data_IF_890456503236
#
_entry.id   IF_890456503236
#
_cell.length_a   1.000
_cell.length_b   1.000
_cell.length_c   1.000
_cell.angle_alpha   90.00
_cell.angle_beta   90.00
_cell.angle_gamma   90.00
#
_symmetry.space_group_name_H-M   'P 1'
#
loop_
_entity.id
_entity.type
_entity.pdbx_description
1 polymer ?
#
# COMPACT_ATOMS: atom_id res chain seq x y z
N UNK A 1 17.66 15.69 9.55
CA UNK A 1 17.74 15.52 7.57
C UNK A 1 16.85 16.85 7.02
N UNK A 2 17.47 17.89 8.30
CA UNK A 2 16.49 19.25 7.82
C UNK A 2 16.74 20.22 6.51
N UNK A 3 16.69 19.55 5.13
CA UNK A 3 17.41 20.22 4.01
C UNK A 3 16.09 20.44 3.38
N UNK A 4 15.87 21.15 2.31
CA UNK A 4 14.75 21.42 1.56
C UNK A 4 14.52 19.94 0.63
N UNK A 5 15.50 19.37 0.06
CA UNK A 5 15.36 17.77 -0.65
C UNK A 5 14.77 17.17 0.58
N UNK A 6 14.35 16.86 1.95
CA UNK A 6 14.09 16.19 2.46
C UNK A 6 12.38 16.47 2.40
N UNK A 7 12.53 17.74 2.89
CA UNK A 7 10.94 18.52 3.44
C UNK A 7 10.15 18.55 1.77
N UNK A 8 10.99 18.49 0.76
CA UNK A 8 9.90 18.73 -0.47
C UNK A 8 9.15 17.38 -0.74
N UNK A 9 9.20 15.93 -0.18
CA UNK A 9 9.30 15.02 0.31
C UNK A 9 7.45 14.95 0.52
N UNK A 10 7.59 15.96 1.71
CA UNK A 10 5.94 16.04 2.78
C UNK A 10 5.58 17.22 2.02
N UNK A 11 4.21 17.48 2.22
CA UNK A 11 3.02 18.12 1.18
C UNK A 11 3.42 19.81 2.67
N UNK A 12 3.25 20.78 2.20
CA UNK A 12 3.19 21.85 2.86
C UNK A 12 1.75 21.52 3.27
N UNK A 13 0.91 21.10 3.02
CA UNK A 13 -0.43 21.03 4.01
C UNK A 13 -0.07 20.27 5.81
N UNK A 14 0.24 19.12 5.56
CA UNK A 14 1.05 18.74 6.49
C UNK A 14 2.00 19.46 7.64
N UNK A 15 2.83 20.37 7.10
CA UNK A 15 3.50 20.81 7.62
C UNK A 15 2.58 22.21 8.56
N UNK A 16 1.39 22.46 7.91
CA UNK A 16 0.66 23.78 8.37
C UNK A 16 -0.34 22.95 9.13
N UNK A 17 -0.64 21.71 9.05
CA UNK A 17 -1.56 20.79 9.71
C UNK A 17 -0.79 20.84 11.02
N UNK A 18 0.53 20.16 11.41
CA UNK A 18 1.96 20.26 12.37
C UNK A 18 1.81 21.37 13.12
N UNK A 19 2.03 22.46 12.20
CA UNK A 19 2.12 23.60 13.02
C UNK A 19 1.10 24.38 13.62
N UNK A 20 -0.10 23.91 13.34
CA UNK A 20 -1.90 24.31 13.56
C UNK A 20 -2.06 23.54 14.50
N UNK A 21 -1.68 21.94 15.12
CA UNK A 21 -1.64 21.13 16.06
C UNK A 21 -0.80 22.15 17.06
N UNK A 22 0.12 22.17 17.18
CA UNK A 22 1.21 22.75 17.97
C UNK A 22 1.13 24.25 17.98
N UNK A 23 0.03 25.21 17.88
CA UNK A 23 -0.19 26.39 17.93
C UNK A 23 1.14 27.05 17.97
N UNK A 24 1.72 26.94 16.51
CA UNK A 24 2.86 27.41 16.36
C UNK A 24 2.17 29.36 15.73
N UNK A 25 2.84 30.28 16.16
CA UNK A 25 2.57 31.52 16.56
C UNK A 25 2.82 31.76 14.60
N UNK A 26 1.51 32.70 14.44
CA UNK A 26 1.69 33.60 13.25
C UNK A 26 2.10 32.62 12.14
N UNK A 27 1.91 31.47 12.00
CA UNK A 27 1.96 30.10 11.20
C UNK A 27 1.79 30.55 9.76
N UNK A 28 0.55 31.31 9.54
CA UNK A 28 -0.11 31.66 8.20
C UNK A 28 0.81 32.69 7.50
N UNK A 29 1.45 33.65 8.64
CA UNK A 29 2.04 34.42 7.51
C UNK A 29 3.38 34.00 7.00
N UNK A 30 4.13 33.31 8.43
CA UNK A 30 5.50 32.98 8.41
C UNK A 30 6.13 31.73 7.28
N UNK A 31 4.47 31.15 6.94
CA UNK A 31 4.67 29.69 5.90
C UNK A 31 4.96 30.71 4.36
N UNK A 32 4.45 31.58 4.54
CA UNK A 32 4.49 31.98 2.80
C UNK A 32 5.85 32.43 2.51
N UNK A 33 6.55 31.36 1.22
CA UNK A 33 7.48 32.21 1.12
C UNK A 33 7.82 33.65 0.29
N UNK A 34 8.73 34.60 0.40
CA UNK A 34 9.15 35.40 -0.58
C UNK A 34 9.42 35.34 -1.60
N UNK A 35 9.24 36.68 -2.79
CA UNK A 35 9.32 36.33 -4.44
C UNK A 35 10.80 35.58 -4.40
N UNK A 36 10.55 34.83 -5.32
CA UNK A 36 12.16 34.05 -5.82
C UNK A 36 12.87 33.06 -4.36
N UNK A 37 12.03 33.18 -3.82
CA UNK A 37 12.38 31.95 -2.64
C UNK A 37 12.56 30.52 -2.62
N UNK A 38 12.85 29.81 -2.29
CA UNK A 38 12.06 28.49 -2.29
C UNK A 38 11.13 28.20 -1.33
N UNK A 39 10.27 27.45 -2.14
CA UNK A 39 8.76 27.12 -0.99
C UNK A 39 8.80 26.67 0.22
N UNK A 40 9.97 25.81 0.21
CA UNK A 40 10.07 25.03 1.57
C UNK A 40 11.04 26.26 3.01
N UNK A 41 11.51 26.87 2.20
CA UNK A 41 12.80 27.51 2.89
C UNK A 41 12.06 28.42 4.32
N UNK A 42 10.49 28.93 4.09
CA UNK A 42 10.14 29.66 5.44
C UNK A 42 9.99 28.31 6.28
N UNK A 43 9.28 27.28 6.12
CA UNK A 43 9.15 25.91 6.16
C UNK A 43 9.83 25.56 7.61
N UNK A 44 11.01 25.31 6.71
CA UNK A 44 12.50 25.15 7.43
C UNK A 44 12.72 26.01 8.61
N UNK A 45 12.73 27.67 8.13
CA UNK A 45 13.08 28.64 9.59
C UNK A 45 12.30 28.52 10.93
N UNK A 46 10.85 28.07 10.79
CA UNK A 46 10.12 27.98 11.30
C UNK A 46 10.50 26.75 12.28
N UNK A 47 10.61 25.24 11.54
CA UNK A 47 11.30 24.00 11.98
C UNK A 47 12.77 24.52 13.35
N UNK A 48 13.57 25.39 12.01
CA UNK A 48 14.89 25.57 13.21
C UNK A 48 14.86 26.16 14.15
N UNK A 49 13.45 27.33 14.07
CA UNK A 49 13.34 28.36 15.50
C UNK A 49 12.92 27.34 16.50
N UNK A 50 11.74 26.43 15.90
CA UNK A 50 10.69 25.74 16.91
C UNK A 50 11.60 25.18 17.73
N UNK A 51 12.73 24.61 17.20
CA UNK A 51 13.52 23.26 17.69
C UNK A 51 14.68 24.01 18.79
N UNK A 52 14.99 24.81 18.24
CA UNK A 52 16.16 25.71 18.98
C UNK A 52 15.36 26.17 20.42
N UNK A 53 13.79 26.76 20.29
CA UNK A 53 13.80 27.37 21.16
C UNK A 53 12.97 26.68 22.23
N UNK A 54 11.99 25.40 21.28
CA UNK A 54 11.47 24.30 22.22
C UNK A 54 10.59 24.35 22.88
N UNK A 55 9.85 25.70 22.46
CA UNK A 55 8.41 26.03 22.79
C UNK A 55 7.43 25.67 22.64
N UNK A 56 7.52 25.14 21.24
CA UNK A 56 5.61 24.92 20.98
C UNK A 56 5.97 23.51 20.21
N UNK A 57 6.78 23.08 19.94
CA UNK A 57 7.04 21.27 19.87
C UNK A 57 8.91 21.31 20.01
N UNK A 58 8.47 19.91 20.44
CA UNK A 58 9.66 19.05 20.84
C UNK A 58 11.08 18.60 19.89
N UNK A 59 11.88 17.96 19.68
CA UNK A 59 12.69 17.25 18.66
C UNK A 59 12.17 15.66 18.52
N UNK A 60 11.38 15.37 19.64
CA UNK A 60 10.56 14.30 19.25
C UNK A 60 9.21 13.79 18.84
N UNK A 61 8.65 15.12 18.66
CA UNK A 61 7.57 15.37 18.10
C UNK A 61 7.58 15.40 17.09
N UNK A 62 8.44 16.44 16.21
CA UNK A 62 8.83 16.91 15.13
C UNK A 62 9.54 15.35 14.20
N UNK A 63 10.27 14.81 15.11
CA UNK A 63 11.41 13.05 14.69
C UNK A 63 9.80 12.46 14.21
N UNK A 64 8.96 12.37 15.07
CA UNK A 64 7.90 11.52 14.92
C UNK A 64 6.89 11.67 13.73
N UNK A 65 6.70 13.17 13.64
CA UNK A 65 5.92 13.80 12.01
C UNK A 65 6.84 13.25 11.41
N UNK A 66 7.80 14.07 10.98
CA UNK A 66 8.80 13.46 9.76
C UNK A 66 9.14 11.80 9.64
N UNK A 67 8.80 10.60 10.47
CA UNK A 67 8.94 9.52 10.40
C UNK A 67 7.84 9.34 9.91
N UNK A 68 6.23 9.54 10.59
CA UNK A 68 5.18 9.10 10.15
C UNK A 68 4.80 9.61 8.35
N UNK A 69 5.32 10.35 7.98
CA UNK A 69 5.49 11.38 6.92
C UNK A 69 6.17 10.33 6.02
N UNK A 70 7.22 10.49 5.84
CA UNK A 70 8.34 9.45 4.71
C UNK A 70 8.31 7.91 5.12
N UNK A 71 7.65 7.30 6.16
CA UNK A 71 7.82 6.15 6.48
C UNK A 71 6.26 5.90 5.74
N UNK A 72 5.30 6.48 6.00
CA UNK A 72 3.83 5.81 5.84
C UNK A 72 3.11 6.55 4.94
N UNK A 73 2.96 8.05 4.98
CA UNK A 73 2.22 9.05 4.62
C UNK A 73 2.58 9.52 2.66
N UNK A 74 3.90 9.19 2.60
CA UNK A 74 4.42 9.57 1.43
C UNK A 74 4.21 8.10 0.35
N UNK A 75 4.35 7.06 0.62
CA UNK A 75 4.81 5.80 0.41
C UNK A 75 2.96 5.17 -0.12
N UNK A 76 3.07 4.98 -1.53
CA UNK A 76 1.60 4.23 -2.22
C UNK A 76 1.95 3.03 -2.99
N UNK A 77 3.03 2.45 -3.06
CA UNK A 77 3.55 1.23 -3.71
C UNK A 77 4.88 0.41 -3.25
N UNK A 78 3.72 -0.20 -2.38
CA UNK A 78 4.52 -1.33 -1.85
C UNK A 78 4.57 -3.32 -2.86
N UNK A 79 6.26 -3.44 -2.39
CA UNK A 79 6.14 -4.58 -2.97
C UNK A 79 6.07 -5.63 -1.48
N UNK A 80 5.50 -6.62 -1.35
CA UNK A 80 5.49 -7.74 -0.43
C UNK A 80 5.88 -8.69 -0.82
N UNK A 81 7.12 -9.64 0.05
CA UNK A 81 7.57 -10.56 0.34
C UNK A 81 7.51 -11.53 1.42
N UNK A 82 7.74 -13.02 1.13
CA UNK A 82 7.68 -13.46 2.44
C UNK A 82 8.74 -13.59 3.38
N UNK A 83 8.98 -13.81 4.49
CA UNK A 83 10.03 -13.65 5.64
C UNK A 83 10.35 -14.88 5.56
N UNK A 84 10.96 -15.84 5.51
CA UNK A 84 11.19 -17.19 5.90
C UNK A 84 12.21 -16.98 7.04
N UNK A 85 13.69 -16.42 6.89
CA UNK A 85 14.66 -16.19 7.84
C UNK A 85 14.74 -14.71 9.03
N UNK A 86 14.74 -14.64 9.68
CA UNK A 86 15.04 -13.48 10.70
C UNK A 86 15.36 -14.01 12.19
N UNK A 87 16.88 -13.44 12.29
CA UNK A 87 16.99 -13.63 13.47
C UNK A 87 16.42 -13.35 14.75
N UNK A 88 15.64 -12.67 14.65
CA UNK A 88 14.23 -12.58 15.35
C UNK A 88 13.22 -13.71 14.89
N UNK A 89 12.24 -13.91 16.09
CA UNK A 89 10.91 -14.14 16.01
C UNK A 89 9.98 -14.12 17.17
N UNK A 90 8.79 -14.58 17.16
CA UNK A 90 7.82 -13.70 17.66
C UNK A 90 8.08 -14.74 19.58
N UNK A 91 9.15 -15.79 19.88
CA UNK A 91 9.56 -15.69 21.18
C UNK A 91 10.54 -15.11 21.20
N UNK A 92 12.00 -14.10 20.40
CA UNK A 92 12.58 -13.61 20.78
C UNK A 92 11.91 -12.52 21.94
N UNK A 93 13.01 -12.15 22.81
CA UNK A 93 12.85 -11.07 23.63
C UNK A 93 13.00 -9.76 23.13
N UNK A 94 11.81 -8.39 23.58
CA UNK A 94 12.14 -7.26 23.71
C UNK A 94 13.48 -6.45 23.72
N UNK A 95 13.71 -7.34 25.12
CA UNK A 95 15.13 -6.68 26.36
C UNK A 95 16.24 -7.58 24.73
N UNK A 96 15.90 -8.52 24.53
CA UNK A 96 17.46 -9.24 23.52
C UNK A 96 17.34 -8.64 22.10
N UNK A 97 16.39 -8.39 21.49
CA UNK A 97 16.22 -7.00 20.22
C UNK A 97 16.74 -6.04 20.67
N UNK A 98 16.40 -4.88 21.73
CA UNK A 98 16.60 -3.62 21.62
C UNK A 98 18.46 -3.39 22.15
N UNK A 99 18.21 -5.00 23.04
CA UNK A 99 20.37 -4.58 23.35
C UNK A 99 20.86 -5.10 21.86
N UNK A 100 20.38 -6.11 21.10
CA UNK A 100 20.88 -6.44 19.98
C UNK A 100 21.24 -4.93 18.33
N UNK A 101 20.16 -4.10 18.76
CA UNK A 101 19.78 -3.58 17.81
C UNK A 101 20.95 -2.38 18.31
N UNK A 102 20.77 -2.03 19.73
CA UNK A 102 21.54 -0.99 20.40
C UNK A 102 23.11 -1.30 20.11
N UNK A 103 23.45 -2.46 20.41
CA UNK A 103 25.31 -3.34 20.26
C UNK A 103 25.46 -2.98 18.76
N UNK A 104 24.78 -2.44 17.41
CA UNK A 104 25.12 -2.33 15.84
C UNK A 104 24.73 -1.16 15.65
N UNK A 105 25.67 -0.19 16.00
CA UNK A 105 25.75 1.18 15.75
C UNK A 105 25.41 1.29 13.93
N UNK A 106 25.54 0.83 13.36
CA UNK A 106 25.60 0.74 11.89
C UNK A 106 23.81 0.84 11.82
N UNK A 107 22.67 -0.10 12.04
CA UNK A 107 21.79 0.01 12.11
C UNK A 107 20.91 1.69 12.51
N UNK A 108 21.69 2.25 13.10
CA UNK A 108 20.79 3.58 13.47
C UNK A 108 20.09 3.41 14.55
N UNK A 109 19.81 2.57 15.33
CA UNK A 109 18.51 1.89 16.30
C UNK A 109 18.17 3.70 16.69
N UNK A 110 17.01 3.88 16.84
CA UNK A 110 16.37 5.40 16.67
C UNK A 110 16.97 6.72 16.62
N UNK A 111 17.64 6.69 15.80
CA UNK A 111 18.45 7.58 15.07
C UNK A 111 17.40 9.29 14.75
N UNK A 112 17.59 10.08 15.18
CA UNK A 112 16.73 11.07 14.78
C UNK A 112 16.88 11.45 13.62
N UNK A 113 16.04 12.01 12.77
CA UNK A 113 15.64 12.53 11.25
C UNK A 113 15.98 14.43 11.63
N UNK A 114 16.02 14.21 12.73
CA UNK A 114 16.94 15.71 12.36
C UNK A 114 18.09 16.05 12.25
N UNK A 115 18.57 15.21 12.81
CA UNK A 115 20.33 14.60 12.22
C UNK A 115 20.66 14.76 10.91
N UNK A 116 21.50 15.60 10.76
CA UNK A 116 22.13 15.25 9.26
C UNK A 116 22.40 14.18 8.34
N UNK A 117 21.98 14.03 7.41
CA UNK A 117 22.07 13.27 6.51
C UNK A 117 23.11 13.26 5.15
N UNK A 118 23.85 12.10 5.13
CA UNK A 118 24.92 11.69 4.67
C UNK A 118 24.47 12.46 2.54
N UNK A 119 25.37 12.21 1.99
CA UNK A 119 25.64 12.08 0.38
C UNK A 119 24.97 10.84 -0.48
N UNK A 120 25.28 9.69 0.54
CA UNK A 120 25.19 8.66 0.21
C UNK A 120 24.42 8.10 -0.38
N UNK A 121 24.18 7.26 -1.67
CA UNK A 121 23.08 6.24 -2.15
C UNK A 121 22.56 4.81 -1.31
N UNK A 122 21.60 4.40 -1.31
CA UNK A 122 21.46 3.32 -0.10
C UNK A 122 21.42 3.63 1.35
N UNK A 123 21.71 4.79 1.76
CA UNK A 123 22.19 5.47 3.51
C UNK A 123 20.72 4.81 3.96
N UNK A 124 20.78 3.96 5.22
CA UNK A 124 20.16 3.48 6.44
C UNK A 124 19.70 4.58 7.30
N UNK A 125 18.58 5.52 7.19
CA UNK A 125 18.36 6.50 7.96
C UNK A 125 18.25 6.50 9.59
N UNK A 126 17.07 5.34 9.57
CA UNK A 126 16.87 5.33 11.13
C UNK A 126 16.43 3.67 10.84
N UNK A 127 16.68 2.71 12.23
CA UNK A 127 15.78 1.66 12.75
C UNK A 127 15.20 2.01 13.62
N UNK A 128 13.27 1.63 13.74
CA UNK A 128 12.96 1.44 14.57
C UNK A 128 11.82 0.30 14.83
N UNK A 129 11.32 0.07 16.03
CA UNK A 129 11.04 -1.09 16.21
C UNK A 129 9.33 -0.58 16.66
N UNK A 130 8.63 -1.65 16.03
CA UNK A 130 7.05 -1.51 16.99
C UNK A 130 6.70 -3.01 17.91
N UNK A 131 6.17 -2.16 19.20
CA UNK A 131 5.29 -3.01 19.89
C UNK A 131 4.17 -2.95 20.58
N UNK A 132 3.67 -4.00 20.73
CA UNK A 132 2.25 -4.52 21.39
C UNK A 132 2.16 -5.56 22.01
N UNK A 133 1.19 -4.74 23.09
CA UNK A 133 1.26 -6.20 24.07
C UNK A 133 2.47 -6.56 24.66
N UNK A 134 3.48 -5.95 24.95
CA UNK A 134 5.11 -6.00 25.38
C UNK A 134 5.70 -7.28 24.26
N UNK A 135 5.24 -7.15 23.01
CA UNK A 135 5.81 -8.40 21.97
C UNK A 135 6.25 -7.63 20.95
N UNK A 136 7.34 -8.02 20.21
CA UNK A 136 7.96 -7.20 18.81
C UNK A 136 7.09 -7.42 17.50
N UNK A 137 6.19 -6.66 17.46
CA UNK A 137 5.38 -6.68 15.82
C UNK A 137 6.34 -6.90 14.30
N UNK A 138 6.67 -5.35 14.75
CA UNK A 138 7.52 -5.27 13.50
C UNK A 138 8.88 -4.61 13.69
N UNK A 139 10.11 -4.36 12.65
CA UNK A 139 11.55 -3.61 13.03
C UNK A 139 11.37 -2.98 11.32
N UNK A 140 11.48 -1.63 11.60
CA UNK A 140 11.30 -0.59 10.54
C UNK A 140 12.70 0.44 9.86
N UNK A 141 12.63 0.05 8.69
CA UNK A 141 13.90 0.80 8.14
C UNK A 141 13.63 1.98 7.21
N UNK A 142 14.11 2.68 7.77
CA UNK A 142 14.03 3.65 6.49
C UNK A 142 15.83 4.12 5.44
N UNK A 143 15.44 4.12 4.45
CA UNK A 143 16.71 4.34 3.60
C UNK A 143 16.34 5.48 2.57
N UNK A 144 17.65 6.47 2.55
CA UNK A 144 17.51 7.03 1.42
C UNK A 144 18.50 6.72 0.41
N UNK A 145 17.45 6.00 -0.41
CA UNK A 145 18.24 5.20 -2.15
C UNK A 145 19.03 6.45 -3.00
N UNK A 146 18.36 7.71 -2.80
CA UNK A 146 19.59 9.11 -3.58
C UNK A 146 18.23 10.10 -3.88
N UNK A 147 19.03 10.27 -4.90
CA UNK A 147 17.90 11.78 -5.19
C UNK A 147 17.17 11.79 -6.61
N UNK A 148 16.06 12.12 -6.56
CA UNK A 148 15.04 12.27 -8.00
C UNK A 148 15.16 14.12 -8.05
N UNK A 149 14.49 14.61 -9.31
CA UNK A 149 14.01 15.47 -9.90
C UNK A 149 12.32 15.23 -10.11
N UNK A 150 11.86 16.11 -9.21
CA UNK A 150 10.46 16.19 -9.31
C UNK A 150 10.23 18.09 -9.72
N UNK A 151 9.35 18.08 -10.72
CA UNK A 151 8.81 19.32 -10.77
C UNK A 151 10.02 20.20 -10.81
N UNK A 152 11.32 20.03 -11.53
CA UNK A 152 12.46 21.34 -11.29
C UNK A 152 13.26 21.36 -10.79
N UNK A 153 12.79 20.29 -9.36
CA UNK A 153 13.66 20.09 -7.67
C UNK A 153 14.00 18.73 -7.80
N UNK A 154 14.95 19.06 -6.76
CA UNK A 154 15.51 18.08 -6.12
C UNK A 154 15.35 17.37 -4.87
N UNK A 155 15.14 16.31 -5.07
CA UNK A 155 13.97 15.78 -4.03
C UNK A 155 14.72 14.63 -3.38
N UNK A 156 14.97 14.49 -2.00
CA UNK A 156 15.42 12.71 -1.56
C UNK A 156 14.94 11.47 -1.84
N UNK A 157 15.26 10.29 -2.27
CA UNK A 157 14.42 9.22 -3.03
C UNK A 157 14.56 8.50 -1.13
N UNK A 158 13.42 8.22 -0.89
CA UNK A 158 13.65 7.23 0.21
C UNK A 158 12.43 5.93 -0.20
N UNK A 159 13.16 4.84 0.65
CA UNK A 159 12.58 3.46 0.73
C UNK A 159 12.28 3.33 2.32
N UNK A 160 10.95 2.90 2.48
CA UNK A 160 10.76 2.68 3.61
C UNK A 160 10.11 1.03 4.02
N UNK A 161 10.65 0.23 4.36
CA UNK A 161 11.01 -1.80 4.75
C UNK A 161 10.48 -1.65 6.06
N UNK A 162 9.21 -2.56 6.30
CA UNK A 162 8.95 -3.48 7.21
C UNK A 162 9.34 -4.63 7.33
N UNK A 163 10.02 -5.37 7.96
CA UNK A 163 9.91 -6.97 8.49
C UNK A 163 9.05 -7.11 9.56
N UNK A 164 7.77 -7.69 8.98
CA UNK A 164 6.95 -7.98 9.59
C UNK A 164 6.83 -9.42 10.23
N UNK A 165 6.96 -9.18 11.53
CA UNK A 165 7.07 -10.71 12.10
C UNK A 165 5.78 -11.73 12.65
N UNK A 166 4.88 -10.95 12.81
CA UNK A 166 3.66 -11.60 13.76
C UNK A 166 2.76 -11.95 11.92
N UNK A 167 3.34 -11.39 10.60
CA UNK A 167 2.84 -11.99 9.44
C UNK A 167 3.78 -13.01 8.56
N UNK A 168 5.06 -12.76 9.09
CA UNK A 168 6.14 -12.75 8.26
C UNK A 168 6.24 -12.71 6.70
N UNK A 169 6.22 -11.28 6.96
CA UNK A 169 6.38 -10.77 5.60
C UNK A 169 7.80 -9.23 5.88
N UNK A 170 8.00 -9.14 4.61
CA UNK A 170 9.04 -8.11 4.12
C UNK A 170 8.17 -7.10 2.93
N UNK A 171 8.01 -5.91 3.38
CA UNK A 171 7.23 -5.26 2.76
C UNK A 171 8.43 -3.60 2.52
N UNK A 172 8.60 -3.65 1.14
CA UNK A 172 9.53 -2.48 0.80
C UNK A 172 8.34 -1.39 -0.06
N UNK A 173 8.38 0.15 0.70
CA UNK A 173 7.33 0.77 0.16
C UNK A 173 8.33 1.77 -0.51
N UNK A 174 7.43 1.98 -1.68
CA UNK A 174 8.52 3.66 -2.54
C UNK A 174 6.80 4.50 -2.59
N UNK A 175 7.68 5.89 -2.80
CA UNK A 175 6.58 6.87 -3.83
C UNK A 175 6.72 5.92 -4.75
N UNK A 176 5.66 5.54 -5.90
CA UNK A 176 5.79 5.65 -6.89
C UNK A 176 6.41 6.47 -8.27
N UNK A 177 5.91 7.71 -8.33
CA UNK A 177 6.52 8.67 -8.82
C UNK A 177 7.91 9.05 -8.64
N UNK A 178 8.73 8.88 -7.65
CA UNK A 178 9.76 9.20 -7.31
C UNK A 178 10.36 7.57 -7.94
N UNK A 179 9.88 6.53 -7.59
CA UNK A 179 10.89 5.27 -8.07
C UNK A 179 10.72 4.91 -9.79
N UNK A 180 9.86 5.58 -10.07
CA UNK A 180 9.73 6.06 -11.74
C UNK A 180 10.83 6.79 -12.31
N UNK A 181 10.53 7.64 -11.74
CA UNK A 181 12.03 9.16 -12.00
C UNK A 181 13.14 8.81 -11.46
N UNK A 182 13.44 7.93 -10.73
CA UNK A 182 14.81 7.19 -10.16
C UNK A 182 15.57 6.40 -11.99
N UNK A 183 17.02 7.25 -11.88
CA UNK A 183 17.65 6.97 -12.65
C UNK A 183 18.36 5.23 -12.84
N UNK A 184 17.68 4.59 -12.06
CA UNK A 184 17.94 3.50 -11.91
C UNK A 184 16.69 2.36 -12.10
N UNK A 185 16.75 0.93 -13.05
CA UNK A 185 15.33 0.82 -13.10
C UNK A 185 14.68 0.07 -11.87
N UNK A 186 13.10 -0.21 -11.55
CA UNK A 186 12.88 0.13 -10.68
C UNK A 186 13.32 -1.67 -9.99
N UNK A 187 13.49 -2.47 -11.26
CA UNK A 187 14.05 -4.03 -10.65
C UNK A 187 15.10 -3.92 -10.09
N UNK A 188 16.32 -3.05 -10.83
CA UNK A 188 17.47 -3.04 -10.22
C UNK A 188 17.57 -2.57 -8.67
N UNK A 189 17.12 -1.36 -8.31
CA UNK A 189 16.77 -0.73 -7.18
C UNK A 189 16.16 -1.94 -6.07
N UNK A 190 15.22 -2.84 -5.95
CA UNK A 190 14.38 -3.81 -5.74
C UNK A 190 15.86 -5.09 -4.96
N UNK A 191 16.21 -5.15 -6.17
CA UNK A 191 17.35 -6.21 -6.32
C UNK A 191 18.38 -5.82 -5.22
N UNK A 192 18.90 -4.19 -5.28
CA UNK A 192 19.74 -3.81 -4.26
C UNK A 192 19.58 -4.04 -2.92
N UNK A 193 18.30 -3.22 -2.88
CA UNK A 193 17.63 -3.45 -1.43
C UNK A 193 17.55 -4.73 -0.64
N UNK A 194 17.27 -6.04 -1.92
CA UNK A 194 17.08 -7.01 -1.23
C UNK A 194 18.55 -7.67 -1.08
N UNK A 195 19.60 -7.48 -1.51
CA UNK A 195 20.46 -7.78 -1.64
C UNK A 195 21.47 -7.32 -0.07
N UNK A 196 20.97 -5.81 -0.25
CA UNK A 196 21.49 -4.74 1.20
C UNK A 196 21.16 -5.69 2.55
N UNK A 197 19.45 -6.00 2.01
CA UNK A 197 18.70 -6.67 3.43
C UNK A 197 19.52 -7.98 3.42
N UNK A 198 19.52 -8.53 2.79
CA UNK A 198 20.35 -9.73 3.19
C UNK A 198 21.56 -10.08 3.34
N UNK A 199 22.28 -9.41 3.45
CA UNK A 199 23.68 -9.05 4.39
C UNK A 199 25.22 -9.24 3.14
N UNK A 200 24.41 -9.25 1.86
CA UNK A 200 25.47 -8.69 0.95
C UNK A 200 26.31 -7.96 0.33
N UNK A 201 27.65 -8.10 0.56
CA UNK A 201 28.62 -7.01 0.49
C UNK A 201 28.08 -6.26 -0.18
N UNK A 202 28.68 -5.03 -0.24
CA UNK A 202 28.96 -4.41 -1.43
C UNK A 202 29.61 -4.29 -1.88
N UNK A 203 30.32 -3.68 -3.35
CA UNK A 203 31.34 -3.46 -3.80
C UNK A 203 32.35 -2.89 -3.02
N UNK A 204 33.54 -2.93 -2.76
CA UNK A 204 34.59 -2.72 -1.75
C UNK A 204 34.81 -2.72 -0.49
N UNK A 205 34.10 -4.04 0.14
CA UNK A 205 33.96 -4.84 1.43
C UNK A 205 33.77 -4.17 2.05
N UNK A 206 32.62 -2.94 2.19
CA UNK A 206 31.80 -2.96 3.31
C UNK A 206 30.55 -3.33 3.63
N UNK A 207 30.73 -4.22 4.74
CA UNK A 207 29.99 -5.03 5.74
C UNK A 207 28.74 -4.24 5.45
N UNK A 208 27.09 -5.04 4.90
CA UNK A 208 25.65 -4.53 4.81
C UNK A 208 25.55 -4.09 6.46
N UNK A 209 24.87 -3.09 6.77
CA UNK A 209 24.68 -3.03 8.17
C UNK A 209 23.43 -4.09 8.83
N UNK A 210 22.91 -4.83 7.90
CA UNK A 210 22.04 -5.50 8.09
C UNK A 210 22.59 -6.94 7.84
N UNK A 211 23.53 -7.64 7.97
CA UNK A 211 24.33 -8.58 7.85
C UNK A 211 23.96 -9.28 8.46
N UNK A 212 24.14 -8.70 10.34
CA UNK A 212 23.83 -9.38 11.53
C UNK A 212 22.16 -9.60 11.91
N UNK A 213 21.36 -9.47 10.93
CA UNK A 213 20.27 -9.35 10.62
C UNK A 213 19.67 -11.13 10.37
N UNK A 214 20.70 -11.51 9.61
CA UNK A 214 20.18 -13.13 8.86
C UNK A 214 19.07 -13.23 8.02
N UNK A 215 18.90 -11.76 7.73
CA UNK A 215 17.40 -11.99 6.59
C UNK A 215 17.48 -13.01 5.75
N UNK A 216 16.63 -13.48 4.63
CA UNK A 216 16.44 -14.29 3.67
C UNK A 216 15.39 -13.55 2.95
N UNK A 217 15.45 -12.37 2.59
CA UNK A 217 14.49 -11.85 1.68
C UNK A 217 14.49 -12.55 0.12
N UNK A 218 13.09 -13.57 -0.20
CA UNK A 218 13.23 -14.15 -1.31
C UNK A 218 12.24 -13.95 -2.38
N UNK A 219 12.12 -13.70 -3.38
CA UNK A 219 11.14 -13.78 -4.39
C UNK A 219 9.86 -14.38 -4.26
N UNK A 220 8.44 -13.86 -4.41
CA UNK A 220 7.25 -14.87 -4.14
C UNK A 220 7.81 -15.84 -5.42
N UNK A 221 7.32 -16.89 -5.00
CA UNK A 221 6.63 -17.33 -6.45
C UNK A 221 5.11 -16.97 -7.63
N UNK A 222 5.96 -16.08 -8.79
CA UNK A 222 4.48 -15.49 -9.79
C UNK A 222 2.82 -16.23 -9.19
N UNK A 223 3.12 -17.61 -9.08
CA UNK A 223 1.55 -18.57 -8.72
C UNK A 223 1.21 -18.07 -7.84
N UNK A 224 1.72 -17.88 -6.37
CA UNK A 224 1.13 -17.50 -5.26
C UNK A 224 0.83 -16.16 -5.27
N UNK A 225 1.17 -15.40 -6.01
CA UNK A 225 0.26 -13.96 -5.82
C UNK A 225 -0.35 -13.65 -6.92
N UNK A 226 -0.47 -14.42 -7.77
CA UNK A 226 -1.67 -14.38 -8.85
C UNK A 226 -2.91 -15.17 -8.47
N UNK A 227 -2.56 -16.28 -7.66
CA UNK A 227 -3.70 -17.26 -6.74
C UNK A 227 -4.17 -16.23 -5.55
N UNK A 228 -3.39 -15.82 -5.43
CA UNK A 228 -4.16 -14.60 -3.16
C UNK A 228 -4.59 -13.93 -4.29
N UNK A 229 -4.61 -13.32 -5.49
CA UNK A 229 -5.58 -11.95 -6.01
C UNK A 229 -6.72 -12.42 -6.68
N UNK A 230 -6.57 -13.97 -7.30
CA UNK A 230 -7.66 -14.48 -7.75
C UNK A 230 -8.67 -15.07 -6.41
N UNK A 231 -8.08 -15.46 -5.26
CA UNK A 231 -8.79 -15.90 -4.61
C UNK A 231 -9.77 -14.62 -3.79
N UNK A 232 -9.27 -13.50 -3.48
CA UNK A 232 -9.67 -12.06 -2.93
C UNK A 232 -10.91 -11.87 -4.09
N UNK A 233 -10.21 -11.96 -5.22
CA UNK A 233 -10.98 -11.57 -6.45
C UNK A 233 -12.52 -12.34 -6.23
N UNK A 234 -12.42 -13.73 -6.26
CA UNK A 234 -13.58 -14.73 -5.96
C UNK A 234 -14.69 -14.98 -5.07
N UNK A 235 -14.50 -14.47 -3.97
CA UNK A 235 -14.36 -13.96 -2.76
C UNK A 235 -15.76 -12.79 -2.92
N UNK A 236 -14.93 -11.73 -2.58
CA UNK A 236 -15.78 -10.31 -3.13
C UNK A 236 -16.72 -10.83 -3.97
N UNK A 237 -16.80 -11.14 -5.19
CA UNK A 237 -17.30 -11.25 -6.38
C UNK A 237 -18.38 -12.18 -6.12
N UNK A 238 -17.61 -13.19 -5.46
CA UNK A 238 -19.28 -14.15 -4.75
C UNK A 238 -20.42 -14.01 -4.15
N UNK A 239 -19.91 -12.99 -2.86
CA UNK A 239 -20.61 -12.08 -2.04
C UNK A 239 -21.69 -11.04 -3.04
N UNK A 240 -21.28 -10.25 -4.23
CA UNK A 240 -21.32 -9.50 -4.57
C UNK A 240 -22.42 -9.89 -5.11
N UNK A 241 -22.53 -11.39 -5.75
CA UNK A 241 -23.47 -11.85 -6.89
C UNK A 241 -24.65 -12.58 -5.78
N UNK A 242 -24.72 -12.82 -4.73
CA UNK A 242 -25.54 -13.79 -3.70
C UNK A 242 -26.54 -12.21 -3.69
N UNK A 243 -25.66 -11.01 -3.35
CA UNK A 243 -26.57 -9.92 -3.02
C UNK A 243 -27.21 -9.33 -4.03
N UNK A 244 -27.14 -9.32 -5.07
CA UNK A 244 -27.27 -9.33 -6.59
C UNK A 244 -28.54 -10.13 -6.34
N UNK A 245 -28.49 -11.23 -6.72
CA UNK A 245 -29.68 -12.49 -6.56
C UNK A 245 -30.56 -12.62 -5.43
N UNK A 246 -30.21 -11.98 -4.36
CA UNK A 246 -31.12 -11.97 -3.63
C UNK A 246 -32.22 -10.90 -3.75
N UNK A 247 -31.56 -9.85 -4.88
CA UNK A 247 -32.60 -8.54 -5.30
C UNK A 247 -33.43 -8.89 -6.61
N UNK A 248 -33.17 -10.42 -7.09
CA UNK A 248 -33.66 -10.84 -8.32
C UNK A 248 -35.01 -11.04 -7.66
N UNK A 249 -36.42 -10.65 -8.74
CA UNK A 249 -37.38 -11.40 -8.27
C UNK A 249 -37.92 -12.73 -8.02
N UNK A 250 -38.41 -13.66 -6.81
CA UNK A 250 -38.16 -14.98 -7.08
C UNK A 250 -38.75 -15.69 -8.09
N UNK A 251 -39.55 -15.34 -8.68
CA UNK A 251 -40.12 -15.67 -10.25
C UNK A 251 -39.45 -16.30 -11.72
N UNK A 252 -38.27 -15.11 -11.83
CA UNK A 252 -37.52 -14.71 -13.09
C UNK A 252 -36.76 -15.78 -13.56
N UNK A 253 -36.70 -16.92 -13.24
CA UNK A 253 -35.82 -17.76 -13.97
C UNK A 253 -36.99 -18.86 -14.30
N UNK A 254 -38.29 -18.65 -13.91
CA UNK A 254 -39.33 -19.64 -14.61
C UNK A 254 -40.03 -18.27 -15.38
N UNK A 255 -39.45 -16.88 -15.34
CA UNK A 255 -40.30 -15.82 -16.49
C UNK A 255 -38.86 -15.91 -17.74
N UNK A 256 -37.64 -16.29 -16.83
CA UNK A 256 -36.46 -16.59 -18.48
C UNK A 256 -37.16 -17.88 -19.10
N UNK A 257 -37.34 -19.07 -18.58
CA UNK A 257 -37.63 -20.19 -19.75
C UNK A 257 -38.77 -20.21 -20.25
N UNK A 258 -39.73 -19.56 -19.81
CA UNK A 258 -41.10 -19.40 -20.89
C UNK A 258 -40.98 -18.72 -21.32
N UNK A 259 -40.24 -17.12 -21.29
CA UNK A 259 -39.33 -16.43 -22.50
C UNK A 259 -38.97 -17.52 -23.66
N UNK A 260 -38.03 -18.24 -22.94
CA UNK A 260 -36.83 -18.67 -23.87
C UNK A 260 -37.97 -19.85 -24.63
N UNK A 261 -38.91 -20.33 -24.24
CA UNK A 261 -39.64 -21.89 -24.76
C UNK A 261 -40.65 -20.59 -25.66
N UNK A 262 -41.13 -20.15 -25.13
CA UNK A 262 -41.97 -19.14 -26.12
C UNK A 262 -41.05 -18.74 -27.74
N UNK A 263 -40.02 -18.81 -27.58
CA UNK A 263 -38.96 -18.03 -28.83
C UNK A 263 -38.49 -18.79 -29.48
N UNK A 264 -38.77 -20.56 -28.98
CA UNK A 264 -37.98 -21.52 -29.56
C UNK A 264 -36.66 -21.28 -28.98
N UNK A 265 -35.96 -21.15 -28.07
CA UNK A 265 -34.44 -20.95 -27.91
C UNK A 265 -34.53 -22.29 -27.08
N UNK A 266 -33.25 -22.70 -26.56
CA UNK A 266 -32.77 -23.98 -25.59
C UNK A 266 -32.91 -23.35 -24.42
N UNK A 267 -33.48 -23.56 -23.37
CA UNK A 267 -33.58 -23.33 -22.29
C UNK A 267 -32.77 -24.50 -21.29
N UNK A 268 -31.31 -23.86 -21.53
CA UNK A 268 -30.15 -24.56 -20.99
C UNK A 268 -29.83 -23.57 -19.95
N UNK A 269 -29.06 -23.96 -19.22
CA UNK A 269 -28.73 -23.05 -17.75
C UNK A 269 -28.12 -22.27 -18.70
N UNK A 270 -26.89 -22.31 -18.93
CA UNK A 270 -26.07 -21.09 -19.37
C UNK A 270 -26.80 -20.10 -20.05
N UNK A 271 -28.15 -20.47 -20.88
CA UNK A 271 -28.90 -19.52 -20.71
C UNK A 271 -29.02 -18.41 -20.23
N UNK A 272 -29.73 -19.11 -19.39
CA UNK A 272 -30.78 -18.84 -18.01
C UNK A 272 -29.85 -17.85 -17.13
N UNK A 273 -28.67 -18.33 -16.78
CA UNK A 273 -27.58 -17.37 -16.41
C UNK A 273 -27.39 -15.91 -16.94
N UNK A 274 -26.85 -16.42 -18.59
CA UNK A 274 -26.91 -15.21 -19.29
C UNK A 274 -27.86 -14.09 -18.90
N UNK A 275 -28.87 -14.50 -18.94
CA UNK A 275 -29.86 -13.59 -18.90
C UNK A 275 -30.39 -13.10 -17.88
N UNK A 276 -30.01 -13.38 -16.39
CA UNK A 276 -29.71 -13.16 -15.22
C UNK A 276 -28.39 -11.84 -15.09
N UNK A 277 -27.08 -12.51 -15.88
CA UNK A 277 -26.34 -11.55 -15.49
C UNK A 277 -26.43 -10.12 -16.04
N UNK A 278 -27.41 -9.82 -16.92
CA UNK A 278 -27.96 -8.91 -17.51
C UNK A 278 -29.16 -7.76 -16.39
N UNK A 279 -29.71 -8.85 -15.82
CA UNK A 279 -30.67 -8.13 -14.86
C UNK A 279 -29.64 -7.86 -13.69
N UNK A 280 -28.55 -8.58 -13.23
CA UNK A 280 -27.62 -8.32 -12.18
C UNK A 280 -26.66 -6.94 -12.53
N UNK A 281 -26.40 -6.47 -13.94
CA UNK A 281 -26.18 -5.22 -14.33
C UNK A 281 -26.55 -4.24 -14.11
N UNK A 282 -27.96 -4.54 -14.91
CA UNK A 282 -29.37 -3.44 -14.18
C UNK A 282 -29.06 -3.09 -12.95
N UNK A 283 -29.37 -4.25 -11.99
CA UNK A 283 -29.41 -3.60 -10.37
C UNK A 283 -28.48 -3.28 -9.89
N UNK A 284 -26.71 -3.65 -10.63
CA UNK A 284 -25.25 -3.08 -10.20
C UNK A 284 -25.46 -1.60 -9.95
N UNK A 285 -26.51 -0.79 -11.58
CA UNK A 285 -26.18 0.39 -12.21
C UNK A 285 -26.67 1.09 -11.43
N UNK A 286 -28.19 0.66 -10.85
CA UNK A 286 -29.26 1.57 -10.07
C UNK A 286 -29.15 1.43 -8.60
N UNK A 287 -28.68 0.89 -8.20
CA UNK A 287 -28.48 0.53 -6.37
C UNK A 287 -27.36 1.69 -6.07
N UNK A 288 -27.44 2.01 -5.07
CA UNK A 288 -26.18 2.76 -4.21
C UNK A 288 -25.02 1.83 -3.97
N UNK A 289 -23.82 1.89 -4.17
CA UNK A 289 -22.53 1.14 -3.98
C UNK A 289 -22.13 0.26 -2.21
N UNK A 290 -23.56 1.07 -1.74
CA UNK A 290 -23.55 0.82 -0.18
C UNK A 290 -24.05 -0.47 0.06
N UNK A 291 -24.47 -0.97 -1.34
CA UNK A 291 -25.44 -2.28 -1.06
C UNK A 291 -24.72 -3.71 -0.60
N UNK A 292 -23.40 -3.32 -0.75
CA UNK A 292 -22.06 -4.47 -1.23
C UNK A 292 -21.53 -4.11 0.14
N UNK A 293 -21.72 -4.54 1.52
CA UNK A 293 -21.41 -4.52 3.03
C UNK A 293 -20.02 -4.70 3.28
N UNK A 294 -18.90 -5.72 2.45
CA UNK A 294 -17.69 -5.85 2.58
C UNK A 294 -16.87 -5.05 1.63
N UNK A 295 -17.85 -4.45 0.44
CA UNK A 295 -16.83 -3.63 -0.18
C UNK A 295 -17.08 -4.60 -1.65
N UNK A 296 -16.31 -4.46 -2.65
CA UNK A 296 -16.64 -4.40 -4.00
C UNK A 296 -15.07 -4.72 -4.91
N UNK A 297 -15.13 -5.68 -6.07
CA UNK A 297 -14.16 -5.28 -6.67
C UNK A 297 -14.79 -3.82 -7.74
N UNK A 298 -13.60 -2.89 -8.07
CA UNK A 298 -13.54 -2.25 -9.02
C UNK A 298 -13.16 -2.00 -10.36
N UNK A 299 -11.61 -3.38 -10.15
CA UNK A 299 -11.02 -3.44 -11.48
C UNK A 299 -10.50 -4.89 -11.57
N UNK A 300 -10.43 -5.25 -12.80
CA UNK A 300 -9.31 -6.51 -13.24
C UNK A 300 -8.03 -6.47 -14.41
N UNK A 301 -7.62 -7.14 -14.01
CA UNK A 301 -6.58 -7.52 -15.44
C UNK A 301 -6.70 -9.40 -15.85
N UNK A 302 -7.53 -9.39 -16.43
CA UNK A 302 -7.04 -11.02 -16.27
C UNK A 302 -6.33 -11.64 -17.91
N UNK A 303 -5.54 -12.17 -18.06
CA UNK A 303 -5.06 -12.91 -19.07
C UNK A 303 -5.35 -14.76 -19.18
N UNK A 304 -5.65 -14.63 -20.38
CA UNK A 304 -5.66 -16.12 -20.51
C UNK A 304 -4.16 -16.61 -22.00
N UNK A 305 -3.64 -17.38 -21.42
CA UNK A 305 -2.58 -18.13 -22.14
C UNK A 305 -1.40 -16.12 -22.42
N UNK A 306 -0.90 -16.11 -23.55
CA UNK A 306 0.04 -15.45 -24.10
C UNK A 306 -0.48 -13.79 -24.98
N UNK A 307 -1.79 -14.50 -25.60
CA UNK A 307 -2.09 -13.61 -26.25
C UNK A 307 -3.21 -12.57 -25.91
N UNK A 308 -4.59 -13.33 -24.99
CA UNK A 308 -5.53 -12.41 -24.81
C UNK A 308 -5.60 -12.12 -23.40
N UNK A 309 -5.89 -10.89 -23.29
CA UNK A 309 -5.62 -9.88 -22.54
C UNK A 309 -7.02 -9.34 -22.68
N UNK A 310 -7.61 -9.63 -21.08
CA UNK A 310 -8.90 -8.42 -21.17
C UNK A 310 -8.79 -7.74 -18.73
N UNK A 311 -9.34 -7.05 -19.62
CA UNK A 311 -9.37 -5.46 -18.22
C UNK A 311 -10.69 -4.65 -18.17
N UNK A 312 -11.13 -4.76 -17.29
CA UNK A 312 -11.89 -3.65 -16.42
C UNK A 312 -11.40 -2.01 -16.55
N UNK A 313 -11.62 -0.87 -17.03
CA UNK A 313 -11.12 0.19 -16.42
C UNK A 313 -12.25 0.62 -15.95
N UNK A 314 -12.98 1.13 -14.57
CA UNK A 314 -13.77 2.34 -13.93
C UNK A 314 -13.18 3.36 -13.38
N UNK A 315 -12.71 4.61 -13.43
CA UNK A 315 -11.86 5.63 -13.19
C UNK A 315 -12.56 5.85 -12.49
N UNK A 316 -13.85 5.76 -12.08
CA UNK A 316 -14.47 6.32 -11.37
C UNK A 316 -14.55 5.19 -9.63
N UNK A 317 -13.93 4.40 -10.46
CA UNK A 317 -13.38 2.89 -9.18
C UNK A 317 -15.22 2.23 -8.63
N UNK A 318 -16.40 2.32 -9.27
CA UNK A 318 -17.03 1.77 -9.08
C UNK A 318 -17.33 0.47 -9.17
N UNK A 319 -18.32 -0.33 -8.85
CA UNK A 319 -18.67 -2.23 -8.75
C UNK A 319 -18.30 -2.67 -10.13
N UNK A 320 -17.25 -3.21 -10.35
CA UNK A 320 -18.08 -3.97 -11.90
C UNK A 320 -18.41 -4.76 -11.97
N UNK A 321 -19.78 -5.08 -11.20
CA UNK A 321 -20.78 -5.67 -11.39
C UNK A 321 -21.84 -5.08 -12.45
N UNK A 322 -21.73 -4.16 -12.36
CA UNK A 322 -22.47 -3.32 -13.67
C UNK A 322 -21.91 -3.42 -15.03
N UNK A 323 -20.58 -4.17 -15.13
CA UNK A 323 -19.90 -4.09 -16.64
C UNK A 323 -20.27 -5.47 -16.86
N UNK A 324 -20.66 -5.19 -18.41
CA UNK A 324 -20.57 -6.61 -19.44
C UNK A 324 -19.78 -7.62 -19.35
N UNK A 325 -18.34 -6.76 -19.42
CA UNK A 325 -17.23 -7.15 -19.61
C UNK A 325 -16.59 -8.13 -18.72
N UNK A 326 -17.21 -8.31 -17.28
CA UNK A 326 -17.27 -8.97 -15.97
C UNK A 326 -18.14 -10.05 -16.74
N UNK A 327 -19.44 -10.05 -16.55
CA UNK A 327 -19.83 -11.33 -16.90
C UNK A 327 -19.72 -12.40 -17.68
N UNK A 328 -19.18 -11.82 -18.96
CA UNK A 328 -18.96 -12.07 -20.45
C UNK A 328 -17.50 -13.39 -19.72
N UNK A 329 -16.91 -12.82 -18.84
CA UNK A 329 -15.40 -13.20 -18.34
C UNK A 329 -15.43 -13.84 -16.98
N UNK A 330 -16.23 -13.99 -16.30
CA UNK A 330 -16.44 -14.27 -14.95
C UNK A 330 -16.53 -15.82 -14.88
N UNK A 331 -16.86 -16.18 -15.69
CA UNK A 331 -16.71 -18.18 -15.29
C UNK A 331 -15.05 -18.69 -16.02
N UNK A 332 -14.02 -17.88 -17.14
CA UNK A 332 -13.17 -17.99 -17.62
C UNK A 332 -12.46 -18.17 -16.46
N UNK A 333 -12.42 -16.39 -15.70
CA UNK A 333 -11.64 -15.75 -14.36
C UNK A 333 -11.76 -17.00 -13.00
N UNK A 334 -12.71 -17.39 -13.21
CA UNK A 334 -12.87 -18.36 -11.88
C UNK A 334 -12.09 -19.54 -12.28
N UNK A 335 -12.40 -20.37 -13.30
CA UNK A 335 -12.28 -21.65 -14.24
C UNK A 335 -10.17 -21.22 -14.08
N UNK A 336 -9.94 -20.12 -14.33
CA UNK A 336 -8.23 -20.32 -13.93
C UNK A 336 -7.47 -20.11 -13.33
N UNK A 337 -7.87 -20.22 -12.21
CA UNK A 337 -7.25 -19.43 -10.67
C UNK A 337 -6.30 -18.56 -10.74
N UNK A 338 -6.12 -17.77 -11.47
CA UNK A 338 -4.87 -16.77 -11.76
C UNK A 338 -5.36 -15.89 -11.83
N UNK A 339 -4.79 -14.68 -11.76
CA UNK A 339 -5.15 -13.17 -11.72
C UNK A 339 -4.32 -12.38 -11.35
N UNK A 340 -4.10 -11.72 -12.68
CA UNK A 340 -2.57 -10.64 -12.70
C UNK A 340 -2.74 -9.07 -11.93
N UNK A 341 -4.04 -8.82 -12.25
CA UNK A 341 -4.04 -7.58 -11.12
C UNK A 341 -5.57 -7.37 -10.63
N UNK A 342 -5.95 -7.05 -9.32
CA UNK A 342 -7.52 -6.58 -9.37
C UNK A 342 -7.18 -5.40 -7.90
N UNK A 343 -8.54 -4.27 -8.39
CA UNK A 343 -8.27 -3.53 -7.63
C UNK A 343 -9.67 -3.78 -6.67
N UNK A 344 -9.52 -3.36 -5.23
CA UNK A 344 -10.51 -3.69 -4.54
C UNK A 344 -10.58 -2.57 -3.41
N UNK A 345 -12.15 -1.89 -2.70
CA UNK A 345 -12.59 -1.09 -1.93
C UNK A 345 -13.21 -2.19 -0.76
N UNK A 346 -12.33 -1.76 0.25
CA UNK A 346 -12.85 -2.97 1.37
C UNK A 346 -13.18 -2.02 2.27
N UNK A 347 -14.59 -2.01 3.16
CA UNK A 347 -14.89 -1.99 3.87
C UNK A 347 -14.30 -1.99 5.51
N UNK A 348 -13.86 -1.55 6.38
CA UNK A 348 -12.98 -1.80 7.97
C UNK A 348 -13.79 -2.42 8.46
N UNK A 349 -14.68 -1.46 8.68
CA UNK A 349 -15.99 -1.93 9.70
C UNK A 349 -17.59 -1.63 8.31
N UNK A 350 -18.75 -2.53 8.84
CA UNK A 350 -19.61 -2.33 8.38
C UNK A 350 -20.23 -0.89 8.33
N UNK A 351 -20.59 -0.49 7.53
CA UNK A 351 -20.90 1.06 7.44
C UNK A 351 -22.20 1.35 8.53
N UNK A 352 -22.16 1.79 9.53
CA UNK A 352 -23.40 1.84 10.18
C UNK A 352 -24.54 3.01 8.92
N UNK A 353 -25.93 3.08 9.08
CA UNK A 353 -26.73 4.22 8.66
C UNK A 353 -26.26 5.61 8.33
N UNK A 354 -25.73 6.08 9.96
CA UNK A 354 -25.13 7.37 10.24
C UNK A 354 -23.43 8.06 10.33
N UNK A 355 -22.48 6.85 10.09
CA UNK A 355 -21.22 7.26 9.64
C UNK A 355 -20.27 6.59 8.71
N UNK A 356 -19.86 8.04 8.32
CA UNK A 356 -18.67 7.37 7.29
C UNK A 356 -17.95 6.55 7.03
N UNK A 357 -18.11 6.00 6.47
CA UNK A 357 -17.62 4.59 6.04
C UNK A 357 -15.70 4.82 6.29
N UNK A 358 -15.79 3.69 6.99
CA UNK A 358 -13.78 3.57 6.65
C UNK A 358 -13.51 2.84 6.05
N UNK A 359 -12.74 2.92 4.78
CA UNK A 359 -12.59 2.06 3.50
C UNK A 359 -10.83 1.75 3.63
N UNK A 360 -11.01 1.11 2.71
CA UNK A 360 -9.40 1.18 1.92
C UNK A 360 -9.82 0.85 0.53
N UNK A 361 -9.15 1.44 -0.15
CA UNK A 361 -8.78 1.64 -1.79
C UNK A 361 -7.48 0.84 -2.07
N UNK A 362 -7.43 -0.70 -2.39
CA UNK A 362 -5.91 -0.78 -2.74
C UNK A 362 -5.90 -1.60 -4.25
N UNK A 363 -5.46 -1.49 -5.07
CA UNK A 363 -4.97 -2.76 -6.28
C UNK A 363 -3.70 -3.54 -5.95
N UNK A 364 -3.90 -4.73 -6.16
CA UNK A 364 -3.10 -5.93 -6.07
C UNK A 364 -2.36 -6.07 -7.90
N UNK A 365 -1.23 -6.20 -7.79
CA UNK A 365 -0.52 -6.45 -9.22
C UNK A 365 0.63 -7.61 -8.53
N UNK A 366 0.21 -8.40 -9.44
CA UNK A 366 1.46 -9.77 -9.30
C UNK A 366 2.16 -9.48 -10.64
N UNK A 367 3.69 -8.76 -10.60
CA UNK A 367 4.79 -8.42 -11.42
C UNK A 367 5.76 -8.92 -10.77
N UNK A 368 7.04 -9.51 -11.56
CA UNK A 368 7.94 -10.17 -11.22
C UNK A 368 8.39 -10.51 -9.90
N UNK A 369 7.81 -11.81 -9.81
CA UNK A 369 7.60 -12.46 -8.36
C UNK A 369 7.87 -11.69 -7.23
N UNK A 370 6.72 -10.82 -7.32
CA UNK A 370 6.47 -9.86 -6.19
C UNK A 370 4.98 -9.79 -5.82
N UNK A 371 4.02 -9.47 -5.12
CA UNK A 371 3.52 -8.94 -5.00
C UNK A 371 2.76 -7.44 -4.52
N UNK A 372 2.51 -6.35 -5.81
CA UNK A 372 2.72 -5.24 -5.65
C UNK A 372 1.18 -4.69 -4.73
N UNK A 373 1.25 -4.12 -3.56
CA UNK A 373 0.27 -3.10 -3.58
C UNK A 373 -0.15 -1.53 -3.84
N UNK A 374 -1.12 -1.44 -4.48
CA UNK A 374 -0.61 0.11 -5.07
C UNK A 374 -1.82 0.61 -4.31
N UNK A 375 -1.74 1.68 -3.35
CA UNK A 375 -2.88 2.64 -2.82
C UNK A 375 -3.12 3.97 -3.36
N UNK A 376 -4.32 4.15 -3.55
CA UNK A 376 -4.87 5.68 -3.94
C UNK A 376 -4.77 6.58 -3.14
N UNK A 377 -4.47 7.73 -3.96
CA UNK A 377 -3.77 8.96 -3.03
C UNK A 377 -4.77 9.44 -2.05
N UNK A 378 -6.34 9.43 -2.18
CA UNK A 378 -7.34 9.51 -0.92
C UNK A 378 -6.93 8.60 0.12
N UNK A 379 -6.01 7.15 -0.31
CA UNK A 379 -5.67 6.63 1.04
C UNK A 379 -4.51 7.56 2.18
N UNK A 380 -4.34 8.48 1.55
CA UNK A 380 -3.39 9.52 2.74
C UNK A 380 -4.20 10.34 4.18
N UNK A 381 -4.76 9.20 4.70
CA UNK A 381 -5.28 9.79 6.14
C UNK A 381 -4.41 9.19 7.47
N UNK A 382 -5.07 9.74 8.55
CA UNK A 382 -3.98 9.52 9.98
C UNK A 382 -4.40 7.69 10.24
N UNK A 383 -5.38 7.53 9.62
CA UNK A 383 -4.98 6.04 9.72
C UNK A 383 -4.92 5.08 8.86
N UNK A 384 -3.49 5.74 7.99
CA UNK A 384 -2.86 5.29 6.79
C UNK A 384 -2.06 3.89 7.12
N UNK A 385 -1.84 3.68 8.46
CA UNK A 385 -1.67 2.52 8.89
C UNK A 385 -1.95 1.35 9.24
N UNK A 386 -3.37 1.81 10.39
CA UNK A 386 -4.24 0.61 10.26
C UNK A 386 -4.82 0.04 8.60
N UNK A 387 -5.30 0.69 7.65
CA UNK A 387 -5.59 0.24 6.19
C UNK A 387 -4.30 -0.59 5.53
N UNK A 388 -2.99 -0.06 5.94
CA UNK A 388 -2.38 -0.93 5.69
C UNK A 388 -2.05 -2.45 6.35
N UNK A 389 -2.25 -2.37 7.65
CA UNK A 389 -2.24 -3.73 8.17
C UNK A 389 -3.34 -4.46 8.05
N UNK A 390 -4.77 -3.65 7.48
CA UNK A 390 -5.96 -4.65 7.17
C UNK A 390 -5.99 -5.72 5.93
N UNK A 391 -5.46 -4.81 5.08
CA UNK A 391 -4.95 -5.50 3.88
C UNK A 391 -3.91 -6.79 3.86
N UNK A 392 -2.70 -6.58 4.77
CA UNK A 392 -1.69 -6.84 4.61
C UNK A 392 -2.24 -8.70 5.97
N UNK A 393 -3.14 -8.23 6.93
CA UNK A 393 -3.73 -9.52 7.08
C UNK A 393 -4.52 -10.55 6.09
N UNK A 394 -5.21 -9.38 5.40
CA UNK A 394 -5.99 -10.19 4.25
C UNK A 394 -5.70 -11.15 3.41
N UNK A 395 -4.31 -10.34 2.91
CA UNK A 395 -3.34 -11.52 2.10
C UNK A 395 -2.71 -12.60 2.86
N UNK A 396 -2.28 -12.25 4.09
CA UNK A 396 -1.72 -13.47 5.03
C UNK A 396 -2.41 -14.50 4.79
N UNK A 397 -3.70 -14.63 4.96
CA UNK A 397 -4.34 -15.91 4.98
C UNK A 397 -4.16 -16.65 3.64
N UNK A 398 -3.68 -16.30 2.86
CA UNK A 398 -3.53 -16.91 1.34
C UNK A 398 -2.28 -17.48 1.24
N UNK A 399 -1.23 -17.22 1.74
CA UNK A 399 0.32 -17.06 1.83
C UNK A 399 0.59 -19.00 1.74
#
# INVERSE_FOLDING_TARGET
MLTHNTLRNIYKKDFEDFFRLHKVHRRSVRIVPETGQDRYTPIQNIITEELESQEKFSDTSFDEFMYQQLFYSINNWHYVYKNEDCIFNSNTSLEDVIYFLEMHPALNFNKPLTDNLGSERYLLCTTRIEVIDDCLKSINFLIKIGDVESNSENCYFFSAITIDLEHNLVIIRFNQNSLESFEEDPSDVLVKLKDLLNGASQRDGVISPFESLNLNVIGLNEEVSKRIISTLFKELSSEAEDILNARVPENTENDIREFLENKGLPCEEDYVQQIKSVLYQDISQTCADTIFANGWVFRFVFREGRLTRASSRTDDRSPIYGSKVYWHLKELIFKSEEMYEAGFLWYLENPGEFEEAKYVEVRLESRNDSLILHYYYKMRTSDRKEKEEFVLRKINSYF
#
